data_IF_042822693940
#
_entry.id   IF_042822693940
#
_cell.length_a   1.000
_cell.length_b   1.000
_cell.length_c   1.000
_cell.angle_alpha   90.00
_cell.angle_beta   90.00
_cell.angle_gamma   90.00
#
_symmetry.space_group_name_H-M   'P 1'
#
loop_
_entity.id
_entity.type
_entity.pdbx_description
1 polymer ?
#
# COMPACT_ATOMS: atom_id res chain seq x y z
N UNK A 1 -25.38 4.35 -20.92
CA UNK A 1 -24.42 4.79 -19.17
C UNK A 1 -23.64 4.06 -19.00
N UNK A 2 -23.10 2.72 -18.77
CA UNK A 2 -22.23 1.73 -19.00
C UNK A 2 -21.12 2.02 -19.61
N UNK A 3 -21.16 1.83 -21.01
CA UNK A 3 -19.92 2.37 -21.85
C UNK A 3 -19.21 3.33 -21.69
N UNK A 4 -19.93 4.86 -21.46
CA UNK A 4 -19.61 5.98 -21.50
C UNK A 4 -18.40 6.37 -20.01
N UNK A 5 -18.64 5.41 -18.87
CA UNK A 5 -18.43 5.66 -18.17
C UNK A 5 -16.36 4.36 -18.28
N UNK A 6 -17.18 3.17 -19.07
CA UNK A 6 -15.82 2.63 -19.38
C UNK A 6 -14.31 3.18 -19.84
N UNK A 7 -15.01 4.14 -21.30
CA UNK A 7 -14.12 4.84 -22.27
C UNK A 7 -13.92 5.48 -21.65
N UNK A 8 -14.05 6.21 -20.47
CA UNK A 8 -12.86 6.98 -19.40
C UNK A 8 -11.67 6.03 -18.86
N UNK A 9 -11.99 5.12 -18.40
CA UNK A 9 -10.69 4.65 -18.12
C UNK A 9 -10.50 2.70 -18.45
N UNK A 10 -10.67 2.93 -19.75
CA UNK A 10 -10.01 2.19 -20.82
C UNK A 10 -8.05 2.12 -20.64
N UNK A 11 -7.94 1.40 -19.99
CA UNK A 11 -6.14 0.86 -19.83
C UNK A 11 -5.50 0.96 -21.22
N UNK A 12 -5.19 2.32 -22.15
CA UNK A 12 -4.52 2.47 -22.95
C UNK A 12 -2.78 2.28 -22.44
N UNK A 13 -1.84 1.58 -23.39
CA UNK A 13 -0.47 1.59 -22.75
C UNK A 13 0.29 2.66 -21.88
N UNK A 14 -0.03 4.31 -22.49
CA UNK A 14 0.49 5.42 -21.80
C UNK A 14 -0.35 5.51 -20.71
N UNK A 15 -1.45 5.08 -20.40
CA UNK A 15 -2.49 4.86 -18.78
C UNK A 15 -1.77 3.74 -18.04
N UNK A 16 -1.14 3.00 -19.03
CA UNK A 16 -0.52 1.84 -18.06
C UNK A 16 0.71 2.09 -17.21
N UNK A 17 1.56 2.89 -17.99
CA UNK A 17 2.40 3.30 -17.72
C UNK A 17 2.35 4.70 -16.39
N UNK A 18 1.75 5.23 -16.93
CA UNK A 18 1.70 6.25 -15.83
C UNK A 18 1.36 5.80 -14.19
N UNK A 19 0.57 4.74 -13.92
CA UNK A 19 -0.54 3.98 -13.22
C UNK A 19 1.14 3.26 -12.49
N UNK A 20 1.95 2.34 -13.59
CA UNK A 20 3.40 1.83 -13.04
C UNK A 20 4.69 3.22 -12.47
N UNK A 21 3.96 4.47 -12.40
CA UNK A 21 4.99 5.46 -11.91
C UNK A 21 4.58 6.02 -10.69
N UNK A 22 3.29 5.24 -10.23
CA UNK A 22 3.03 5.85 -9.01
C UNK A 22 3.72 5.33 -7.73
N UNK A 23 4.57 6.60 -6.68
CA UNK A 23 5.36 6.30 -6.02
C UNK A 23 4.89 5.89 -4.80
N UNK A 24 3.85 5.65 -4.59
CA UNK A 24 3.41 4.95 -3.21
C UNK A 24 3.26 3.11 -3.88
N UNK A 25 3.36 2.87 -5.03
CA UNK A 25 3.46 1.56 -4.96
C UNK A 25 4.84 1.13 -4.74
N UNK A 26 4.47 -0.65 -3.88
CA UNK A 26 5.55 -1.40 -3.04
C UNK A 26 6.47 -1.25 -3.92
N UNK A 27 6.58 -1.70 -5.59
CA UNK A 27 7.94 -1.81 -6.37
C UNK A 27 8.47 -0.45 -6.17
N UNK A 28 8.08 0.54 -6.23
CA UNK A 28 9.12 2.05 -5.70
C UNK A 28 9.71 2.25 -5.00
N UNK A 29 9.06 1.69 -4.13
CA UNK A 29 10.04 1.91 -2.39
C UNK A 29 10.64 0.81 -1.85
N UNK A 30 10.00 -0.01 -2.03
CA UNK A 30 10.25 -1.69 -1.11
C UNK A 30 11.91 -2.02 -1.65
N UNK A 31 12.50 -1.60 -3.12
CA UNK A 31 14.20 -2.20 -3.35
C UNK A 31 15.33 -0.92 -2.35
N UNK A 32 14.24 -0.02 -2.05
CA UNK A 32 15.03 1.34 -1.29
C UNK A 32 14.91 1.03 0.21
N UNK A 33 14.22 0.55 0.83
CA UNK A 33 13.58 0.03 1.86
C UNK A 33 15.06 -1.55 2.44
N UNK A 34 15.12 -2.59 1.27
CA UNK A 34 15.95 -3.71 1.53
C UNK A 34 17.15 -3.08 1.27
N UNK A 35 17.52 -1.93 0.65
CA UNK A 35 19.26 -1.16 0.63
C UNK A 35 19.18 -1.01 2.43
N UNK A 36 18.53 0.14 2.89
CA UNK A 36 18.61 0.27 4.26
C UNK A 36 18.63 -0.38 4.91
N UNK A 37 17.46 -1.32 4.85
CA UNK A 37 17.82 -2.15 6.11
C UNK A 37 18.70 -3.14 6.49
N UNK A 38 19.56 -3.34 5.29
CA UNK A 38 20.61 -3.99 5.76
C UNK A 38 22.09 -3.78 6.36
N UNK A 39 21.48 -2.42 6.72
CA UNK A 39 22.55 -1.42 7.89
C UNK A 39 22.09 -1.61 9.45
N UNK A 40 20.90 -2.39 9.34
CA UNK A 40 20.31 -1.89 10.85
C UNK A 40 19.90 -3.26 11.05
N UNK A 41 19.82 -4.40 12.16
CA UNK A 41 19.30 -5.53 12.74
C UNK A 41 18.28 -5.09 13.83
N UNK A 42 17.25 -4.31 13.46
CA UNK A 42 16.23 -3.50 14.86
C UNK A 42 15.25 -4.17 14.01
N UNK A 43 14.89 -4.01 12.22
CA UNK A 43 13.39 -3.78 11.85
C UNK A 43 13.99 -5.40 11.09
N UNK A 44 12.51 -6.12 10.60
CA UNK A 44 12.36 -7.07 9.55
C UNK A 44 11.30 -6.90 8.53
N UNK A 45 11.58 -7.06 7.34
CA UNK A 45 11.02 -7.07 6.24
C UNK A 45 10.35 -8.26 5.78
N UNK A 46 8.63 -8.76 6.00
CA UNK A 46 8.55 -10.00 5.10
C UNK A 46 9.09 -9.87 3.94
N UNK A 47 9.21 -11.37 3.12
CA UNK A 47 9.60 -11.69 1.83
C UNK A 47 8.27 -11.16 1.36
N UNK A 48 9.08 -10.64 -0.22
CA UNK A 48 7.90 -10.30 -0.65
C UNK A 48 8.19 -10.10 -2.27
N UNK A 49 6.95 -10.40 -2.62
CA UNK A 49 7.07 -10.95 -4.41
C UNK A 49 6.25 -9.89 -5.00
N UNK A 50 6.70 -9.61 -6.28
CA UNK A 50 5.97 -8.41 -7.08
C UNK A 50 5.52 -8.50 -7.93
N UNK A 51 4.83 -8.51 -8.71
CA UNK A 51 4.64 -8.81 -10.01
C UNK A 51 4.01 -7.59 -10.68
N UNK A 52 4.71 -6.79 -11.96
CA UNK A 52 3.73 -6.21 -12.93
C UNK A 52 2.69 -7.02 -13.81
N UNK A 53 1.47 -6.89 -13.62
CA UNK A 53 0.56 -7.10 -14.10
C UNK A 53 0.51 -6.90 -15.85
N UNK A 54 0.50 -7.91 -16.33
CA UNK A 54 -0.20 -7.80 -17.71
C UNK A 54 -1.01 -6.49 -18.27
N UNK A 55 -0.97 -5.61 -18.95
CA UNK A 55 -2.26 -4.85 -19.56
C UNK A 55 -3.38 -5.47 -19.51
N UNK A 56 -3.69 -6.30 -20.09
CA UNK A 56 -4.70 -7.55 -20.84
C UNK A 56 -5.26 -8.09 -19.37
N UNK A 57 -4.34 -8.35 -18.36
CA UNK A 57 -4.76 -8.75 -17.28
C UNK A 57 -5.48 -7.73 -16.25
N UNK A 58 -4.80 -6.85 -16.64
CA UNK A 58 -5.21 -5.77 -15.75
C UNK A 58 -6.78 -4.97 -15.93
N UNK A 59 -6.90 -5.13 -17.48
CA UNK A 59 -7.98 -5.02 -17.85
C UNK A 59 -9.55 -5.75 -16.83
N UNK A 60 -8.94 -6.65 -16.50
CA UNK A 60 -9.98 -7.86 -15.82
C UNK A 60 -10.69 -6.93 -14.52
N UNK A 61 -9.49 -6.32 -14.33
CA UNK A 61 -10.05 -5.81 -12.46
C UNK A 61 -10.83 -4.48 -12.92
N UNK A 62 -11.08 -4.08 -14.16
CA UNK A 62 -12.30 -3.00 -14.21
C UNK A 62 -13.60 -3.94 -14.62
N UNK A 63 -13.47 -4.76 -14.65
CA UNK A 63 -14.89 -5.51 -14.80
C UNK A 63 -15.68 -5.76 -13.83
N UNK A 64 -16.95 -5.91 -13.42
CA UNK A 64 -17.54 -6.54 -12.06
C UNK A 64 -17.35 -7.87 -12.13
N UNK A 65 -16.86 -8.32 -10.74
CA UNK A 65 -16.59 -9.56 -10.57
C UNK A 65 -17.48 -11.07 -10.78
N UNK A 66 -19.22 -10.10 -10.60
CA UNK A 66 -19.61 -10.81 -11.17
C UNK A 66 -20.14 -10.93 -12.86
N UNK A 67 -19.56 -10.50 -13.42
CA UNK A 67 -19.49 -10.64 -14.92
C UNK A 67 -18.06 -11.11 -15.42
N UNK A 68 -16.81 -11.69 -14.71
CA UNK A 68 -15.92 -13.06 -14.74
C UNK A 68 -16.60 -13.90 -15.26
N UNK A 69 -16.17 -14.84 -16.30
CA UNK A 69 -16.27 -16.48 -16.16
C UNK A 69 -15.19 -16.99 -15.07
N UNK A 70 -15.69 -18.74 -14.86
CA UNK A 70 -14.63 -18.95 -14.22
C UNK A 70 -13.03 -19.68 -15.01
N UNK A 71 -13.42 -19.65 -16.82
CA UNK A 71 -12.46 -19.68 -17.77
C UNK A 71 -11.61 -18.57 -17.45
N UNK A 72 -12.22 -17.26 -16.96
CA UNK A 72 -11.30 -16.27 -17.03
C UNK A 72 -10.42 -16.01 -15.25
N UNK A 73 -11.26 -16.33 -14.41
CA UNK A 73 -11.07 -16.61 -13.24
C UNK A 73 -9.78 -17.73 -13.06
N UNK A 74 -9.84 -18.90 -13.82
CA UNK A 74 -8.78 -19.93 -14.04
C UNK A 74 -7.05 -19.53 -14.43
N UNK A 75 -7.64 -19.07 -16.05
CA UNK A 75 -6.16 -17.98 -16.58
C UNK A 75 -5.76 -16.99 -15.58
N UNK A 76 -6.52 -16.51 -14.43
CA UNK A 76 -5.70 -15.40 -13.59
C UNK A 76 -5.00 -16.06 -12.56
N UNK A 77 -5.72 -17.25 -12.23
CA UNK A 77 -4.90 -17.94 -10.99
C UNK A 77 -3.59 -18.46 -11.19
N UNK A 78 -3.57 -19.30 -12.96
CA UNK A 78 -2.40 -19.84 -13.78
C UNK A 78 -1.52 -18.86 -13.60
N UNK A 79 -1.88 -17.63 -14.27
CA UNK A 79 -0.64 -16.75 -14.60
C UNK A 79 -0.61 -16.31 -12.83
N UNK A 80 -1.02 -16.36 -11.92
CA UNK A 80 -0.42 -16.28 -10.08
C UNK A 80 0.46 -17.13 -10.11
N UNK A 81 0.05 -18.12 -10.14
CA UNK A 81 0.50 -19.44 -10.02
C UNK A 81 2.37 -19.51 -10.24
N UNK A 82 1.84 -19.04 -12.18
CA UNK A 82 3.34 -19.57 -12.47
C UNK A 82 4.15 -17.98 -12.25
N UNK A 83 4.09 -16.98 -12.38
CA UNK A 83 4.44 -15.64 -11.82
C UNK A 83 5.32 -15.62 -10.20
N UNK A 84 4.17 -15.97 -9.13
CA UNK A 84 4.67 -15.69 -8.16
C UNK A 84 5.62 -17.41 -7.59
N UNK A 85 5.36 -18.43 -7.85
CA UNK A 85 5.68 -19.95 -7.34
C UNK A 85 5.86 -19.71 -6.33
N UNK A 86 4.67 -20.13 -5.66
CA UNK A 86 4.49 -19.85 -4.57
C UNK A 86 4.36 -21.41 -3.67
N UNK A 87 4.95 -21.52 -2.25
CA UNK A 87 4.92 -23.00 -1.70
C UNK A 87 3.19 -22.94 -1.03
N UNK A 88 2.79 -23.85 -1.58
CA UNK A 88 1.46 -23.83 -0.42
C UNK A 88 1.23 -24.41 0.80
N UNK A 89 2.01 -24.56 1.19
CA UNK A 89 2.26 -25.10 2.92
C UNK A 89 2.45 -23.42 3.42
N UNK A 90 2.49 -22.78 3.01
CA UNK A 90 2.58 -21.25 3.74
C UNK A 90 1.77 -20.38 3.85
N UNK A 91 1.53 -19.04 4.13
CA UNK A 91 0.63 -18.55 4.32
C UNK A 91 0.99 -17.30 3.66
N UNK A 92 0.00 -16.45 3.50
CA UNK A 92 0.66 -15.14 2.80
C UNK A 92 -0.44 -14.03 3.10
N UNK A 93 -0.08 -13.00 2.85
CA UNK A 93 -0.67 -11.72 2.57
C UNK A 93 -0.50 -11.13 1.33
N UNK A 94 -1.40 -10.89 0.52
CA UNK A 94 -1.63 -10.28 -0.55
C UNK A 94 -2.16 -8.81 -0.83
N UNK A 95 -1.78 -7.94 -1.52
CA UNK A 95 -2.24 -6.95 -1.86
C UNK A 95 -1.82 -6.44 -2.82
N UNK A 96 -2.61 -4.75 -3.63
CA UNK A 96 -2.16 -4.89 -4.71
C UNK A 96 -0.64 -4.11 -4.47
N UNK A 97 0.05 -2.87 -5.55
CA UNK A 97 1.12 -2.50 -4.92
C UNK A 97 0.82 -1.41 -3.86
N UNK A 98 -0.45 -0.95 -3.85
CA UNK A 98 -0.66 0.24 -3.03
C UNK A 98 -2.04 -0.12 -2.15
N UNK A 99 -3.08 -1.08 -2.34
CA UNK A 99 -4.04 -1.28 -1.38
C UNK A 99 -3.98 -2.88 -1.11
N UNK A 100 -4.48 -2.97 0.23
CA UNK A 100 -4.43 -3.85 0.92
C UNK A 100 -6.14 -4.85 1.16
N UNK A 101 -7.09 -4.45 1.05
CA UNK A 101 -8.52 -4.83 1.39
C UNK A 101 -8.27 -4.97 2.86
N UNK A 102 -7.37 -4.45 3.88
CA UNK A 102 -7.36 -5.19 5.32
C UNK A 102 -9.14 -5.34 6.13
N UNK A 103 -9.58 -4.20 5.88
CA UNK A 103 -10.67 -4.09 6.36
C UNK A 103 -11.65 -5.24 6.26
N UNK A 104 -11.61 -6.12 5.47
CA UNK A 104 -11.93 -7.32 5.30
C UNK A 104 -10.87 -8.19 5.05
N UNK A 105 -10.19 -9.14 6.50
CA UNK A 105 -9.00 -9.63 6.15
C UNK A 105 -8.59 -10.73 5.41
N UNK A 106 -9.87 -11.48 5.41
CA UNK A 106 -9.89 -13.02 4.92
C UNK A 106 -9.97 -12.83 3.17
N UNK A 107 -9.96 -11.34 2.36
CA UNK A 107 -9.66 -11.09 1.38
C UNK A 107 -8.19 -10.76 1.15
N UNK A 108 -7.16 -10.68 1.91
CA UNK A 108 -6.19 -10.74 1.87
C UNK A 108 -5.03 -11.54 3.08
N UNK A 109 -5.66 -12.56 3.48
CA UNK A 109 -4.92 -13.55 4.34
C UNK A 109 -5.23 -14.64 3.19
N UNK A 110 -4.37 -15.33 2.75
CA UNK A 110 -4.05 -16.92 2.02
C UNK A 110 -3.28 -17.80 3.08
N UNK A 111 -4.15 -19.03 3.00
CA UNK A 111 -3.52 -20.05 3.57
C UNK A 111 -4.12 -21.38 3.07
N UNK A 112 -3.48 -22.47 3.68
CA UNK A 112 -3.94 -23.55 2.61
C UNK A 112 -3.75 -23.74 0.92
N UNK A 113 -3.47 -25.38 0.90
CA UNK A 113 -3.53 -25.16 -0.91
C UNK A 113 -4.22 -24.72 -1.93
N UNK A 114 -5.69 -24.74 -1.55
CA UNK A 114 -6.29 -24.40 -2.62
C UNK A 114 -6.82 -22.80 -3.03
N UNK A 115 -6.64 -22.02 -1.67
CA UNK A 115 -6.41 -20.22 -1.76
C UNK A 115 -5.20 -20.14 -2.41
N UNK A 116 -4.09 -20.62 -1.90
CA UNK A 116 -3.12 -20.10 -2.99
C UNK A 116 -3.10 -20.68 -4.25
N UNK A 117 -3.60 -21.44 -4.74
CA UNK A 117 -3.83 -22.13 -6.24
C UNK A 117 -5.15 -21.25 -6.81
N UNK A 118 -5.72 -20.34 -5.79
CA UNK A 118 -6.45 -19.05 -6.42
C UNK A 118 -6.15 -17.53 -5.93
N UNK A 119 -5.41 -17.67 -5.94
CA UNK A 119 -4.65 -16.00 -5.30
C UNK A 119 -5.32 -14.92 -6.53
N UNK A 120 -5.01 -15.79 -7.80
CA UNK A 120 -5.43 -14.78 -9.13
C UNK A 120 -6.87 -14.22 -8.65
N UNK A 121 -7.66 -14.74 -8.45
CA UNK A 121 -9.03 -14.66 -7.88
C UNK A 121 -9.19 -13.41 -6.82
N UNK A 122 -8.69 -13.64 -5.68
CA UNK A 122 -8.31 -12.69 -4.75
C UNK A 122 -8.17 -11.64 -4.79
N UNK A 123 -6.72 -11.50 -5.97
CA UNK A 123 -5.80 -10.22 -6.37
C UNK A 123 -6.77 -9.47 -7.15
N UNK A 124 -7.18 -9.71 -8.21
CA UNK A 124 -8.33 -9.68 -8.76
C UNK A 124 -9.62 -8.76 -8.23
N UNK A 125 -10.24 -9.49 -7.32
CA UNK A 125 -11.05 -8.83 -6.38
C UNK A 125 -10.60 -7.68 -5.67
N UNK A 126 -9.18 -7.77 -4.71
CA UNK A 126 -8.80 -6.70 -4.37
C UNK A 126 -8.20 -5.40 -5.03
N UNK A 127 -8.11 -5.54 -6.56
CA UNK A 127 -7.55 -4.33 -7.28
C UNK A 127 -8.87 -3.93 -7.56
N UNK A 128 -9.71 -4.86 -7.91
CA UNK A 128 -11.13 -4.18 -8.48
C UNK A 128 -11.94 -3.45 -7.27
N UNK A 129 -11.63 -3.34 -5.77
CA UNK A 129 -12.10 -2.88 -4.55
C UNK A 129 -11.00 -1.86 -4.59
N UNK A 130 -10.13 -1.33 -4.87
CA UNK A 130 -9.17 -0.30 -5.06
C UNK A 130 -9.46 0.62 -6.18
N UNK A 131 -10.02 0.02 -7.38
CA UNK A 131 -10.53 0.85 -8.20
C UNK A 131 -12.03 1.37 -7.83
N UNK A 132 -13.01 0.64 -6.90
CA UNK A 132 -14.14 1.47 -6.50
C UNK A 132 -13.79 2.43 -5.64
N UNK A 133 -12.72 2.39 -4.58
CA UNK A 133 -12.65 3.74 -3.99
C UNK A 133 -11.50 4.72 -4.51
N UNK A 134 -11.03 4.53 -5.56
CA UNK A 134 -10.30 5.36 -6.58
C UNK A 134 -11.91 6.10 -6.88
N UNK A 135 -12.76 5.38 -7.20
CA UNK A 135 -13.88 6.22 -8.32
C UNK A 135 -14.71 7.03 -7.49
N UNK A 136 -15.87 7.73 -8.04
CA UNK A 136 -16.05 8.79 -8.44
C UNK A 136 -16.50 9.70 -7.37
N UNK A 137 -15.82 9.76 -6.20
CA UNK A 137 -16.38 10.97 -4.80
C UNK A 137 -14.63 11.13 -4.75
N UNK A 138 -13.48 10.51 -5.49
CA UNK A 138 -12.22 10.81 -4.99
C UNK A 138 -11.94 11.88 -5.13
N UNK A 139 -10.88 12.45 -4.36
CA UNK A 139 -10.09 13.47 -4.73
C UNK A 139 -9.05 13.07 -5.55
N UNK A 140 -8.60 13.73 -6.32
CA UNK A 140 -6.85 13.52 -6.86
C UNK A 140 -6.40 12.67 -6.47
N UNK A 141 -5.83 13.01 -5.24
CA UNK A 141 -5.37 12.42 -3.96
C UNK A 141 -5.61 10.87 -3.90
N UNK A 142 -6.85 10.37 -3.68
CA UNK A 142 -6.69 9.18 -3.59
C UNK A 142 -7.19 8.04 -4.73
N UNK A 143 -6.89 8.92 -6.07
CA UNK A 143 -6.68 8.26 -7.50
C UNK A 143 -5.57 7.70 -7.89
N UNK A 144 -4.56 8.79 -7.38
CA UNK A 144 -3.01 8.35 -7.50
C UNK A 144 -2.39 7.71 -6.29
N UNK A 145 -3.04 7.79 -5.36
CA UNK A 145 -2.60 6.78 -3.68
C UNK A 145 -3.09 5.02 -4.30
N UNK A 146 -4.21 5.04 -5.16
CA UNK A 146 -4.89 3.63 -5.17
C UNK A 146 -4.84 2.59 -6.74
N UNK A 147 -4.28 3.29 -7.69
CA UNK A 147 -3.66 3.06 -8.64
C UNK A 147 -2.34 2.60 -8.86
N UNK A 148 -2.26 1.06 -9.44
CA UNK A 148 -1.32 0.38 -9.66
C UNK A 148 -1.24 -0.22 -10.64
N UNK A 149 -0.35 -0.72 -11.25
CA UNK A 149 -0.06 -2.07 -12.04
C UNK A 149 0.52 -3.50 -11.31
N UNK A 150 0.39 -3.00 -10.39
CA UNK A 150 1.49 -4.20 -9.64
C UNK A 150 0.17 -5.14 -8.81
N UNK A 151 1.08 -6.53 -8.73
CA UNK A 151 0.23 -7.52 -7.47
C UNK A 151 1.33 -8.16 -6.71
N UNK A 152 1.07 -8.19 -5.57
CA UNK A 152 2.24 -8.24 -4.68
C UNK A 152 1.70 -9.05 -3.16
N UNK A 153 2.98 -10.40 -3.22
CA UNK A 153 2.57 -11.64 -2.22
C UNK A 153 3.39 -11.43 -1.44
N UNK A 154 3.15 -10.88 0.12
CA UNK A 154 4.37 -11.00 1.18
C UNK A 154 3.76 -12.52 2.25
N UNK A 155 5.17 -13.10 2.71
CA UNK A 155 4.97 -14.21 3.34
C UNK A 155 4.01 -13.32 4.77
N UNK A 156 3.22 -14.49 5.36
CA UNK A 156 2.28 -13.72 6.74
C UNK A 156 3.13 -14.04 7.49
N UNK A 157 3.21 -13.21 8.55
CA UNK A 157 3.94 -12.29 9.59
C UNK A 157 2.50 -13.36 10.97
N UNK A 158 3.15 -14.64 11.85
CA UNK A 158 1.97 -15.23 12.10
C UNK A 158 1.92 -13.94 13.40
N UNK A 159 0.67 -14.02 13.84
CA UNK A 159 1.09 -13.57 15.50
C UNK A 159 1.56 -14.08 16.66
N UNK A 160 2.17 -13.33 17.58
CA UNK A 160 3.25 -14.24 18.60
C UNK A 160 2.43 -13.94 19.81
N UNK A 161 1.58 -12.92 20.19
CA UNK A 161 0.92 -12.12 21.01
C UNK A 161 -0.46 -12.94 21.16
N UNK A 162 -0.94 -13.85 20.34
CA UNK A 162 -2.66 -13.39 20.37
C UNK A 162 -3.67 -12.79 20.66
N UNK A 163 -2.92 -11.25 19.92
CA UNK A 163 -4.06 -10.66 19.96
C UNK A 163 -5.22 -10.49 19.48
N UNK A 164 -6.36 -9.67 19.94
CA UNK A 164 -7.33 -9.66 19.71
C UNK A 164 -7.71 -9.05 18.18
N UNK A 165 -8.52 -9.92 17.42
CA UNK A 165 -8.86 -9.63 15.98
C UNK A 165 -9.90 -8.59 15.68
N UNK A 166 -9.83 -8.07 14.81
CA UNK A 166 -10.70 -6.72 14.05
C UNK A 166 -10.65 -7.16 12.33
N UNK A 167 -12.03 -6.31 11.99
CA UNK A 167 -11.55 -6.82 10.23
C UNK A 167 -11.81 -8.19 9.83
N UNK A 168 -12.50 -8.68 10.37
CA UNK A 168 -12.58 -10.42 10.41
C UNK A 168 -11.53 -10.87 10.24
N UNK A 169 -10.26 -11.01 11.24
CA UNK A 169 -9.51 -12.06 11.65
C UNK A 169 -8.21 -10.75 11.78
N UNK A 170 -8.08 -9.82 11.50
CA UNK A 170 -6.90 -9.02 11.43
C UNK A 170 -6.20 -9.49 12.59
N UNK A 171 -5.26 -9.19 13.17
CA UNK A 171 -4.83 -9.51 14.86
C UNK A 171 -4.31 -7.92 15.13
N UNK A 172 -4.57 -7.51 16.19
CA UNK A 172 -4.68 -6.10 16.67
C UNK A 172 -3.10 -5.58 17.05
N UNK A 173 -2.29 -6.09 16.33
CA UNK A 173 -0.96 -5.28 17.03
C UNK A 173 -0.69 -4.03 16.58
N UNK A 174 0.19 -3.51 17.73
CA UNK A 174 0.66 -2.35 18.03
C UNK A 174 1.54 -1.74 16.68
N UNK A 175 0.88 -1.17 16.18
CA UNK A 175 1.70 -0.14 15.01
C UNK A 175 1.95 1.04 15.16
N UNK A 176 3.33 1.87 14.61
CA UNK A 176 3.77 3.25 14.42
C UNK A 176 3.84 3.53 12.92
N UNK A 177 3.27 4.79 13.02
CA UNK A 177 3.19 5.34 11.94
C UNK A 177 4.50 6.47 11.73
N UNK A 178 5.61 6.35 11.02
CA UNK A 178 6.86 7.01 11.32
C UNK A 178 6.56 8.27 10.13
N UNK A 179 6.54 9.50 10.44
CA UNK A 179 6.54 10.45 9.16
C UNK A 179 7.94 11.38 9.24
N UNK A 180 8.71 11.13 7.69
CA UNK A 180 10.19 11.29 7.61
C UNK A 180 9.84 11.89 6.22
N UNK A 181 11.51 13.24 6.32
CA UNK A 181 11.89 13.94 5.42
C UNK A 181 12.86 13.50 4.74
N UNK A 182 12.96 12.49 3.85
CA UNK A 182 13.84 11.50 3.28
C UNK A 182 14.99 12.78 2.67
N UNK A 183 14.73 13.86 2.16
CA UNK A 183 15.97 14.89 1.76
C UNK A 183 16.92 15.48 2.95
N UNK A 184 16.33 15.96 4.12
CA UNK A 184 17.11 16.06 5.08
C UNK A 184 17.32 14.90 6.41
N UNK A 185 17.08 13.51 5.84
CA UNK A 185 17.46 12.53 6.86
C UNK A 185 16.67 12.29 8.54
N UNK A 186 15.64 13.01 8.32
CA UNK A 186 15.07 13.71 9.52
C UNK A 186 13.40 12.60 9.88
N UNK A 187 13.66 12.15 11.36
CA UNK A 187 11.98 12.07 11.24
C UNK A 187 11.43 13.31 11.79
N UNK A 188 10.23 13.68 11.06
CA UNK A 188 9.44 14.86 11.62
C UNK A 188 7.34 14.42 11.83
N UNK A 189 8.01 13.21 12.36
CA UNK A 189 6.56 12.95 13.29
C UNK A 189 6.50 11.47 13.76
N UNK A 190 5.52 11.12 14.60
CA UNK A 190 5.60 9.94 15.08
C UNK A 190 4.53 9.39 15.67
N UNK A 191 3.19 8.68 15.18
CA UNK A 191 1.97 8.14 15.49
C UNK A 191 1.96 7.02 15.86
N UNK A 192 0.88 6.70 16.95
CA UNK A 192 0.32 5.51 16.94
C UNK A 192 -0.67 5.43 15.32
N UNK A 193 -0.41 4.54 14.51
CA UNK A 193 -1.23 3.91 13.62
C UNK A 193 -2.98 3.66 13.76
N UNK A 194 -3.22 2.85 15.23
CA UNK A 194 -4.43 2.74 15.81
C UNK A 194 -5.14 4.22 16.43
N UNK A 195 -4.97 5.09 16.30
CA UNK A 195 -4.92 6.86 16.96
C UNK A 195 -6.25 6.45 17.47
N UNK A 196 -6.82 6.23 18.64
CA UNK A 196 -7.87 6.19 19.54
C UNK A 196 -8.96 7.42 18.88
N UNK A 197 -8.67 8.81 18.33
CA UNK A 197 -9.76 9.96 17.95
C UNK A 197 -9.99 9.33 16.51
N UNK A 198 -8.97 8.90 15.66
CA UNK A 198 -9.43 8.14 14.59
C UNK A 198 -9.89 6.52 14.81
N UNK A 199 -9.87 6.17 15.57
CA UNK A 199 -10.93 4.81 15.34
C UNK A 199 -11.93 5.49 16.36
N UNK A 200 -12.20 6.23 17.02
CA UNK A 200 -13.48 6.84 17.55
C UNK A 200 -14.52 7.08 16.02
N UNK A 201 -13.49 8.08 15.22
CA UNK A 201 -14.08 8.83 14.50
C UNK A 201 -15.10 7.62 13.07
N UNK A 202 -13.47 6.89 12.89
CA UNK A 202 -14.33 5.44 11.52
C UNK A 202 -15.24 4.89 12.18
N UNK A 203 -15.21 4.43 13.57
CA UNK A 203 -15.85 3.20 14.08
C UNK A 203 -17.29 3.24 15.37
N UNK A 204 -17.23 4.34 15.64
CA UNK A 204 -17.80 4.55 17.07
C UNK A 204 -18.91 5.77 16.94
N UNK A 205 -19.33 6.48 15.56
CA UNK A 205 -20.03 7.24 14.73
C UNK A 205 -21.43 6.23 15.21
N UNK A 206 -22.68 6.94 15.47
CA UNK A 206 -24.22 6.32 15.67
C UNK A 206 -24.55 6.07 13.94
N UNK A 207 -23.79 6.73 12.99
CA UNK A 207 -24.25 6.73 11.84
C UNK A 207 -23.86 5.29 11.08
N UNK A 208 -22.59 5.33 11.62
CA UNK A 208 -21.55 3.62 11.30
C UNK A 208 -22.89 2.13 12.04
N UNK A 209 -23.37 2.79 13.12
CA UNK A 209 -23.99 1.72 14.41
C UNK A 209 -24.31 0.67 12.96
N UNK A 210 -25.57 0.75 11.81
CA UNK A 210 -26.04 0.07 11.05
C UNK A 210 -24.94 -1.16 10.34
N UNK A 211 -23.59 -0.82 10.70
CA UNK A 211 -22.76 -2.03 10.44
C UNK A 211 -22.07 -3.10 11.65
N UNK A 212 -23.05 -4.21 12.01
CA UNK A 212 -22.78 -4.59 13.54
C UNK A 212 -20.94 -4.95 13.41
N UNK A 213 -20.46 -5.16 12.37
CA UNK A 213 -18.92 -5.67 12.35
C UNK A 213 -17.98 -4.61 12.33
N UNK A 214 -18.56 -3.20 12.35
CA UNK A 214 -17.77 -1.87 12.70
C UNK A 214 -18.15 -1.66 14.39
N UNK A 215 -19.25 -1.68 14.45
CA UNK A 215 -19.51 -1.84 16.71
C UNK A 215 -18.28 -3.01 16.99
N UNK A 216 -18.67 -3.93 16.48
CA UNK A 216 -17.80 -5.32 17.04
C UNK A 216 -16.45 -4.72 17.17
N UNK A 217 -16.15 -4.41 16.18
CA UNK A 217 -14.04 -4.26 16.01
C UNK A 217 -13.96 -3.34 17.07
N UNK A 218 -14.87 -1.86 16.82
CA UNK A 218 -14.71 -1.15 17.95
C UNK A 218 -14.71 -1.35 19.14
N UNK A 219 -15.44 -2.27 19.57
CA UNK A 219 -15.56 -2.52 20.90
C UNK A 219 -14.28 -3.10 21.38
N UNK A 220 -14.12 -4.07 20.45
CA UNK A 220 -12.57 -4.77 20.49
C UNK A 220 -11.27 -4.09 20.49
N UNK A 221 -11.39 -3.11 19.64
CA UNK A 221 -10.07 -2.44 19.78
C UNK A 221 -10.38 -1.20 21.00
N UNK A 222 -11.67 -1.04 21.41
CA UNK A 222 -11.62 -0.35 23.09
C UNK A 222 -10.93 -1.17 24.10
N UNK A 223 -11.44 -2.58 24.12
CA UNK A 223 -10.53 -3.12 24.95
C UNK A 223 -9.19 -3.34 25.48
N UNK A 224 -8.82 -3.15 24.37
CA UNK A 224 -7.23 -3.35 23.63
C UNK A 224 -6.19 -2.11 23.87
N UNK A 225 -7.10 -1.05 23.40
CA UNK A 225 -6.66 0.34 23.81
C UNK A 225 -5.62 1.08 24.56
N UNK A 226 -5.91 0.45 25.75
CA UNK A 226 -4.61 1.09 27.09
C UNK A 226 -3.65 0.03 26.56
N UNK A 227 -3.76 -1.15 26.17
CA UNK A 227 -2.44 -1.90 25.98
C UNK A 227 -2.05 -1.53 24.29
N UNK A 228 -2.46 -1.10 23.51
CA UNK A 228 -1.56 -0.31 22.42
C UNK A 228 -1.22 0.91 22.52
N UNK A 229 -1.50 1.73 23.29
CA UNK A 229 -1.18 3.21 23.69
C UNK A 229 -0.12 2.49 25.13
N UNK A 230 0.13 1.94 25.63
CA UNK A 230 0.94 1.98 26.56
C UNK A 230 2.54 1.42 25.68
N UNK A 231 2.22 0.23 25.28
CA UNK A 231 3.30 -0.39 24.22
C UNK A 231 3.75 1.02 22.78
N UNK A 232 2.50 1.89 22.91
CA UNK A 232 3.10 2.97 21.81
C UNK A 232 4.11 3.62 22.85
N UNK A 233 3.56 4.05 23.75
CA UNK A 233 4.59 4.88 24.95
C UNK A 233 6.25 4.59 24.77
N UNK A 234 5.78 2.95 25.59
CA UNK A 234 7.35 2.51 25.29
C UNK A 234 8.20 2.60 24.46
N UNK A 235 8.20 2.55 23.49
CA UNK A 235 8.63 1.76 22.56
C UNK A 235 8.41 2.85 21.12
N UNK A 236 8.18 4.10 20.69
CA UNK A 236 7.67 5.53 20.16
C UNK A 236 9.29 5.78 19.93
N UNK A 237 9.90 6.41 21.24
CA UNK A 237 11.68 6.29 20.85
C UNK A 237 12.32 5.53 20.28
N UNK A 238 12.52 4.35 20.46
CA UNK A 238 13.13 3.47 20.13
C UNK A 238 12.90 3.06 18.69
N UNK A 239 11.66 3.03 18.25
CA UNK A 239 11.25 3.41 17.17
C UNK A 239 11.86 3.89 16.04
N UNK A 240 11.56 5.28 17.04
CA UNK A 240 11.82 6.83 16.15
C UNK A 240 13.46 6.74 15.77
N UNK A 241 14.23 6.19 16.89
CA UNK A 241 15.49 6.55 16.75
C UNK A 241 16.26 5.35 15.53
N UNK A 242 15.89 3.61 15.53
CA UNK A 242 15.80 2.79 15.03
C UNK A 242 15.89 3.66 13.75
N UNK A 243 14.61 4.24 13.22
CA UNK A 243 14.27 4.54 11.96
C UNK A 243 15.53 5.88 11.76
N UNK A 244 15.59 6.74 12.68
CA UNK A 244 16.39 8.03 12.03
C UNK A 244 17.70 7.09 11.69
N UNK A 245 19.05 6.47 12.72
CA UNK A 245 19.98 5.18 11.91
C UNK A 245 19.99 4.84 10.72
N UNK A 246 18.46 4.79 10.07
CA UNK A 246 18.33 3.99 9.02
C UNK A 246 18.14 5.28 7.57
N UNK A 247 17.70 6.07 7.76
CA UNK A 247 17.78 7.08 7.36
C UNK A 247 19.16 7.87 6.11
N UNK A 248 19.61 7.85 6.59
CA UNK A 248 21.03 8.07 5.77
C UNK A 248 21.40 7.15 4.71
N UNK A 249 20.97 5.78 4.34
CA UNK A 249 20.63 4.95 3.96
C UNK A 249 19.84 4.65 2.46
N UNK A 250 18.77 5.47 2.99
CA UNK A 250 17.45 5.55 1.89
C UNK A 250 18.05 6.39 1.13
N UNK A 251 17.88 5.83 -0.49
CA UNK A 251 17.79 6.89 -1.57
C UNK A 251 16.40 7.37 -2.27
N UNK A 252 15.48 7.40 -1.73
CA UNK A 252 14.03 8.08 -1.85
C UNK A 252 14.53 9.38 -1.32
N UNK A 253 13.64 10.58 -2.14
CA UNK A 253 13.08 11.77 -1.96
C UNK A 253 12.07 12.72 -1.33
N UNK A 254 11.79 13.38 -1.09
CA UNK A 254 10.74 14.20 -0.41
C UNK A 254 10.38 12.96 1.02
N UNK A 255 8.96 13.46 1.37
CA UNK A 255 8.69 12.94 2.62
C UNK A 255 7.30 11.72 2.63
N UNK A 256 7.88 10.96 3.47
CA UNK A 256 7.22 9.59 3.74
C UNK A 256 7.01 9.10 4.90
N UNK A 257 5.81 8.33 4.85
CA UNK A 257 5.33 8.03 6.05
C UNK A 257 6.02 6.51 6.04
N UNK A 258 6.66 6.06 7.22
CA UNK A 258 6.68 4.45 7.02
C UNK A 258 6.24 3.77 8.46
N UNK A 259 4.96 2.68 7.76
CA UNK A 259 4.22 2.07 8.86
C UNK A 259 5.19 0.75 9.50
N UNK A 260 5.53 0.72 10.81
CA UNK A 260 6.08 -0.46 11.75
C UNK A 260 5.42 -0.95 12.75
N UNK A 261 5.20 -2.44 12.43
CA UNK A 261 4.31 -3.23 13.92
C UNK A 261 5.48 -3.87 14.57
N UNK A 262 5.11 -4.21 15.60
CA UNK A 262 5.46 -4.31 16.30
C UNK A 262 4.73 -6.00 17.13
N UNK A 263 5.01 -7.27 17.28
CA UNK A 263 4.67 -8.30 17.40
C UNK A 263 5.98 -9.02 17.84
N UNK A 264 5.01 -8.92 19.11
CA UNK A 264 5.74 -9.72 20.73
C UNK A 264 7.45 -8.60 20.86
N UNK A 265 8.24 -8.83 20.93
CA UNK A 265 9.84 -8.21 20.79
C UNK A 265 10.39 -7.59 19.48
N UNK A 266 9.48 -8.38 18.48
CA UNK A 266 9.94 -8.18 16.71
C UNK A 266 8.74 -6.85 16.14
N UNK A 267 10.17 -6.07 15.32
CA UNK A 267 9.72 -4.84 15.02
C UNK A 267 9.90 -5.42 12.98
N UNK A 268 8.36 -5.05 12.61
CA UNK A 268 8.82 -5.10 11.08
C UNK A 268 8.18 -3.87 10.02
N UNK A 269 8.93 -3.25 9.33
CA UNK A 269 8.18 -2.22 8.42
C UNK A 269 7.24 -3.40 7.76
N UNK A 270 6.30 -2.70 7.40
CA UNK A 270 5.25 -3.20 6.71
C UNK A 270 4.42 -2.41 5.25
N UNK A 271 4.31 -1.13 5.63
CA UNK A 271 4.18 -0.33 4.27
C UNK A 271 5.17 1.19 4.37
N UNK A 272 4.87 1.54 2.98
CA UNK A 272 5.16 2.80 3.17
C UNK A 272 4.70 3.70 2.17
N UNK A 273 4.62 5.10 2.61
CA UNK A 273 3.83 5.84 1.36
C UNK A 273 4.35 7.23 0.98
N UNK A 274 3.88 8.18 0.24
CA UNK A 274 4.04 9.56 0.19
C UNK A 274 3.32 9.89 1.57
N UNK A 275 3.91 10.95 2.44
CA UNK A 275 3.16 11.77 3.76
C UNK A 275 1.98 11.63 3.30
N UNK A 276 1.97 13.03 2.28
CA UNK A 276 0.82 13.54 1.74
C UNK A 276 -0.57 13.09 1.61
N UNK A 277 -0.33 11.03 0.75
CA UNK A 277 -1.39 10.49 0.66
C UNK A 277 -1.34 9.62 2.14
N UNK A 278 -0.49 9.78 3.23
CA UNK A 278 -0.81 8.98 4.41
C UNK A 278 -2.06 9.70 5.35
N UNK A 279 -2.98 8.94 5.97
CA UNK A 279 -3.51 9.20 7.15
C UNK A 279 -2.74 9.54 8.07
N UNK A 280 -2.81 10.66 9.22
CA UNK A 280 -2.67 11.68 10.63
C UNK A 280 -1.42 12.17 9.96
N UNK A 281 -1.43 12.86 8.72
CA UNK A 281 -0.12 13.73 8.17
C UNK A 281 -0.54 14.84 8.82
N UNK A 282 -1.86 15.07 9.41
CA UNK A 282 -2.56 16.13 10.02
C UNK A 282 -1.78 16.74 10.92
N UNK A 283 -1.03 15.45 12.13
CA UNK A 283 -0.68 15.65 13.36
C UNK A 283 0.90 15.61 13.70
N UNK A 284 1.36 15.93 11.65
CA UNK A 284 2.89 16.42 11.66
C UNK A 284 3.01 17.72 11.77
N UNK A 285 4.00 18.60 12.44
CA UNK A 285 3.83 20.38 12.55
C UNK A 285 3.53 20.57 10.78
N UNK A 286 3.06 21.74 10.90
CA UNK A 286 2.54 22.22 9.35
C UNK A 286 3.73 22.55 8.83
N UNK A 287 4.71 23.35 9.93
CA UNK A 287 6.26 24.00 9.06
C UNK A 287 6.94 22.96 8.96
N UNK A 288 7.08 21.70 8.95
CA UNK A 288 7.55 20.58 8.90
C UNK A 288 7.13 20.13 7.28
N UNK A 289 5.67 19.97 7.00
CA UNK A 289 5.79 19.59 6.08
C UNK A 289 5.88 20.42 4.56
N UNK A 290 6.34 19.97 4.12
CA UNK A 290 6.56 20.51 2.35
C UNK A 290 5.35 20.56 1.67
N UNK A 291 5.19 21.50 0.89
CA UNK A 291 4.39 21.10 0.28
C UNK A 291 4.08 20.34 -0.66
N UNK A 292 3.47 19.46 -0.70
CA UNK A 292 2.77 18.03 -2.00
C UNK A 292 3.31 18.69 -3.63
N UNK A 293 4.43 17.75 -4.20
CA UNK A 293 4.32 18.57 -5.70
C UNK A 293 3.05 18.08 -6.34
N UNK A 294 2.77 19.08 -6.68
CA UNK A 294 1.03 18.98 -7.59
C UNK A 294 1.49 18.78 -9.32
N UNK A 295 1.92 17.65 -9.52
CA UNK A 295 2.01 17.37 -10.66
C UNK A 295 1.09 17.54 -11.56
N UNK A 296 -0.56 16.89 -11.00
CA UNK A 296 -1.33 17.16 -11.88
C UNK A 296 -2.60 17.96 -11.20
N UNK A 297 -3.41 18.74 -11.79
CA UNK A 297 -4.85 19.09 -11.03
C UNK A 297 -5.87 18.22 -11.84
N UNK A 298 -6.28 16.92 -11.41
CA UNK A 298 -7.88 16.86 -12.33
C UNK A 298 -8.70 17.60 -12.85
N UNK A 299 -9.41 18.29 -14.00
CA UNK A 299 -10.61 18.99 -13.58
C UNK A 299 -10.32 20.20 -13.64
N UNK A 300 -9.36 20.84 -13.43
CA UNK A 300 -8.86 22.34 -14.83
C UNK A 300 -8.88 22.22 -16.20
N UNK A 301 -9.95 22.53 -16.91
CA UNK A 301 -9.67 22.41 -18.29
C UNK A 301 -8.34 22.83 -18.76
N UNK A 302 -7.34 22.33 -19.76
CA UNK A 302 -6.24 22.47 -19.94
C UNK A 302 -6.53 22.88 -21.79
N UNK A 303 -5.85 23.95 -22.15
CA UNK A 303 -5.89 24.27 -23.49
C UNK A 303 -4.87 23.11 -24.10
N UNK A 304 -4.89 23.48 -25.86
CA UNK A 304 -4.10 21.90 -26.25
C UNK A 304 -2.90 22.39 -25.91
N UNK A 305 -2.34 23.56 -25.71
CA UNK A 305 -0.84 23.81 -25.80
C UNK A 305 -0.65 22.95 -24.12
N UNK A 306 -1.06 23.40 -23.07
CA UNK A 306 -1.24 23.24 -21.83
C UNK A 306 -1.22 21.58 -22.19
N UNK A 307 -1.88 20.81 -22.57
CA UNK A 307 -2.07 19.57 -23.06
C UNK A 307 -0.75 18.88 -23.43
N UNK A 308 0.32 19.31 -24.59
CA UNK A 308 0.68 18.94 -25.09
C UNK A 308 2.08 19.01 -24.27
N UNK A 309 2.17 19.94 -23.54
CA UNK A 309 3.18 20.55 -22.75
C UNK A 309 3.14 19.30 -21.45
N UNK A 310 1.92 18.78 -21.17
CA UNK A 310 1.80 18.04 -19.58
C UNK A 310 2.04 16.68 -20.66
N UNK A 311 2.14 16.51 -21.26
CA UNK A 311 1.90 15.22 -22.12
C UNK A 311 4.08 14.66 -22.54
N UNK A 312 4.38 16.01 -22.72
CA UNK A 312 5.96 15.90 -23.19
C UNK A 312 6.67 15.92 -21.69
N UNK A 313 6.11 16.30 -20.54
CA UNK A 313 6.02 16.18 -19.31
C UNK A 313 6.29 15.16 -18.63
N UNK A 314 4.80 14.46 -18.69
CA UNK A 314 4.91 12.97 -18.61
C UNK A 314 6.00 11.92 -19.38
N UNK A 315 6.38 11.70 -20.51
CA UNK A 315 6.78 10.98 -21.48
C UNK A 315 8.53 11.29 -21.03
N UNK A 316 9.07 12.42 -20.87
CA UNK A 316 9.92 12.75 -20.28
C UNK A 316 10.44 11.90 -18.79
N UNK A 317 9.18 12.09 -18.03
CA UNK A 317 9.31 11.43 -16.50
C UNK A 317 9.13 9.77 -16.70
N UNK A 318 8.76 9.24 -17.97
CA UNK A 318 8.83 8.55 -18.03
C UNK A 318 9.97 7.55 -18.22
N UNK A 319 10.92 8.31 -19.44
CA UNK A 319 12.32 7.69 -19.96
C UNK A 319 12.73 8.08 -18.90
N UNK A 320 13.26 8.90 -18.09
CA UNK A 320 14.07 9.38 -16.73
C UNK A 320 14.07 8.29 -15.98
N UNK A 321 12.51 7.52 -15.25
CA UNK A 321 12.10 6.38 -14.90
C UNK A 321 12.89 5.24 -15.48
N UNK A 322 12.67 5.04 -16.66
CA UNK A 322 13.27 3.93 -17.63
C UNK A 322 14.76 3.87 -17.46
N UNK A 323 15.57 4.93 -17.39
CA UNK A 323 16.69 5.30 -17.18
C UNK A 323 16.84 4.94 -16.09
N UNK A 324 16.76 5.07 -15.21
CA UNK A 324 16.76 4.83 -13.21
C UNK A 324 16.68 2.99 -12.69
N UNK A 325 15.81 2.76 -13.95
CA UNK A 325 15.38 1.24 -13.44
C UNK A 325 16.52 0.76 -14.28
N UNK A 326 16.62 1.12 -15.88
CA UNK A 326 18.10 -0.14 -15.89
C UNK A 326 19.59 0.23 -15.09
N UNK A 327 19.53 1.82 -14.97
CA UNK A 327 20.80 1.73 -14.06
C UNK A 327 21.18 0.81 -12.40
N UNK A 328 19.48 0.81 -12.13
CA UNK A 328 19.50 0.12 -10.42
C UNK A 328 19.24 -1.42 -11.14
N UNK A 329 18.47 -1.97 -11.99
CA UNK A 329 18.60 -3.63 -12.52
C UNK A 329 19.89 -3.64 -12.91
N UNK A 330 20.69 -3.31 -13.36
CA UNK A 330 22.28 -3.66 -13.27
C UNK A 330 22.62 -4.10 -12.29
N UNK A 331 22.89 -2.52 -10.94
CA UNK A 331 23.35 -2.84 -9.54
C UNK A 331 22.59 -4.15 -9.29
N UNK A 332 21.69 -4.84 -9.43
CA UNK A 332 21.03 -5.79 -8.48
C UNK A 332 21.02 -7.66 -9.38
N UNK A 333 21.40 -6.58 -10.25
CA UNK A 333 21.55 -8.39 -11.10
C UNK A 333 23.42 -8.62 -10.60
N UNK A 334 23.78 -7.90 -10.14
CA UNK A 334 25.37 -7.78 -9.61
C UNK A 334 25.82 -8.39 -8.20
N UNK A 335 24.68 -8.67 -7.45
CA UNK A 335 24.38 -8.95 -6.10
C UNK A 335 23.59 -10.11 -5.96
N UNK A 336 23.11 -11.02 -6.63
CA UNK A 336 22.61 -12.32 -6.33
C UNK A 336 23.53 -13.62 -6.75
#
# INVERSE_FOLDING_TARGET
MFRQGLDILDLDPILYDIIGMNRNSIGHWLPFLCEAIKHQQFFSIPKTKIIKVPITLLQLTRCAYSELTPTTLDIVDRFCQKAFSLDVSKEYFIKTGTYSSKYDFRNCYVHGAEEVKELGEYLLFIHFQALQMASPLSKPMIVGASTTNEWVVREFIPDKENAPTIYKGMPLHTEYRVFVDMDTKQVIGIHPYWDPVVMKHRFGHEADADSPHQTHDYIIFRMYEDTLMARYKENADKVKKHIEEMLPYFLLEGQWSIDVMQNGDDFYIIDMALATNSALVECVPKNLLKPAKENWIPGKPMNNKEKVAFMNEILKEIEDDEKRRKENGKNIQRTI
#
